data_IF_306440887831
#
_entry.id   IF_306440887831
#
_cell.length_a   1.000
_cell.length_b   1.000
_cell.length_c   1.000
_cell.angle_alpha   90.00
_cell.angle_beta   90.00
_cell.angle_gamma   90.00
#
_symmetry.space_group_name_H-M   'P 1'
#
loop_
_entity.id
_entity.type
_entity.pdbx_description
1 polymer ?
#
# COMPACT_ATOMS: atom_id res chain seq x y z
N UNK A 1 -19.96 -3.28 20.29
CA UNK A 1 -19.40 -4.14 19.26
C UNK A 1 -19.67 -3.78 17.87
N UNK A 2 -21.51 -3.51 18.17
CA UNK A 2 -21.74 -3.24 16.25
C UNK A 2 -21.63 -1.51 15.88
N UNK A 3 -21.22 -0.57 17.10
CA UNK A 3 -20.82 0.55 16.46
C UNK A 3 -19.66 1.15 16.19
N UNK A 4 -18.61 0.37 16.11
CA UNK A 4 -17.32 0.24 15.60
C UNK A 4 -17.03 -0.28 13.69
N UNK A 5 -18.48 -0.78 13.37
CA UNK A 5 -18.08 -1.37 11.87
C UNK A 5 -18.40 -0.02 11.33
N UNK A 6 -18.97 1.10 11.04
CA UNK A 6 -18.96 2.37 10.25
C UNK A 6 -17.26 3.11 10.05
N UNK A 7 -16.86 3.04 11.10
CA UNK A 7 -15.70 3.46 11.81
C UNK A 7 -14.02 2.69 10.96
N UNK A 8 -14.53 1.57 11.63
CA UNK A 8 -13.51 0.54 10.47
C UNK A 8 -13.89 0.33 8.94
N UNK A 9 -14.96 0.72 8.48
CA UNK A 9 -15.71 0.86 7.03
C UNK A 9 -15.10 2.04 6.33
N UNK A 10 -15.30 3.54 6.86
CA UNK A 10 -14.59 4.56 6.37
C UNK A 10 -13.08 4.70 6.35
N UNK A 11 -12.16 3.70 7.12
CA UNK A 11 -10.97 3.82 7.35
C UNK A 11 -10.46 2.91 6.42
N UNK A 12 -11.49 1.86 6.05
CA UNK A 12 -10.56 0.49 5.02
C UNK A 12 -11.21 1.52 4.01
N UNK A 13 -11.99 2.02 3.27
CA UNK A 13 -12.24 2.91 1.65
C UNK A 13 -11.52 4.03 1.57
N UNK A 14 -11.45 5.14 2.93
CA UNK A 14 -10.29 5.92 2.64
C UNK A 14 -8.68 5.69 2.50
N UNK A 15 -8.18 4.59 3.11
CA UNK A 15 -6.99 4.30 3.54
C UNK A 15 -6.87 3.06 1.96
N UNK A 16 -7.69 2.65 0.87
CA UNK A 16 -7.68 1.75 -0.20
C UNK A 16 -7.96 3.61 -1.47
N UNK A 17 -8.61 4.02 -1.30
CA UNK A 17 -8.83 5.37 -2.25
C UNK A 17 -7.15 5.85 -2.21
N UNK A 18 -6.46 6.10 -0.82
CA UNK A 18 -5.13 6.57 -1.23
C UNK A 18 -4.39 6.00 -1.72
N UNK A 19 -3.88 4.73 -1.16
CA UNK A 19 -3.09 3.32 -2.07
C UNK A 19 -3.13 3.36 -3.81
N UNK A 20 -5.00 3.33 -4.22
CA UNK A 20 -5.11 2.96 -5.66
C UNK A 20 -4.65 4.38 -5.88
N UNK A 21 -4.45 5.31 -5.39
CA UNK A 21 -3.88 6.95 -6.25
C UNK A 21 -2.32 6.77 -6.41
N UNK A 22 -2.00 5.94 -5.38
CA UNK A 22 -0.40 5.98 -5.36
C UNK A 22 0.32 5.32 -6.37
N UNK A 23 -0.58 3.96 -5.96
CA UNK A 23 -0.10 2.66 -7.45
C UNK A 23 -1.07 3.16 -9.19
N UNK A 24 -1.53 4.12 -9.25
CA UNK A 24 -1.88 4.57 -10.15
C UNK A 24 -0.84 6.10 -10.75
N UNK A 25 -0.66 6.53 -9.60
CA UNK A 25 0.42 7.60 -10.18
C UNK A 25 1.90 6.98 -10.66
N UNK A 26 2.18 5.57 -9.54
CA UNK A 26 3.50 5.44 -10.18
C UNK A 26 3.56 4.22 -11.45
N UNK A 27 2.39 3.76 -11.87
CA UNK A 27 1.80 2.88 -12.73
C UNK A 27 1.84 4.33 -14.12
N UNK A 28 1.50 5.15 -14.14
CA UNK A 28 1.53 6.12 -14.86
C UNK A 28 2.64 7.07 -15.09
N UNK A 29 3.58 6.52 -14.65
CA UNK A 29 4.98 7.63 -14.91
C UNK A 29 4.47 8.95 -14.76
N UNK A 30 3.97 9.15 -13.40
CA UNK A 30 3.81 10.10 -12.49
C UNK A 30 3.02 11.42 -13.05
N UNK A 31 1.79 10.40 -13.97
CA UNK A 31 0.43 11.43 -14.79
C UNK A 31 -0.70 11.05 -13.42
N UNK A 32 -1.36 12.27 -13.13
CA UNK A 32 -2.52 12.33 -12.35
C UNK A 32 -3.19 12.22 -13.19
N UNK A 33 -3.66 12.29 -14.36
CA UNK A 33 -4.65 12.03 -15.40
C UNK A 33 -4.78 9.91 -15.14
N UNK A 34 -5.78 9.30 -14.63
CA UNK A 34 -5.35 7.92 -14.65
C UNK A 34 -6.62 7.49 -15.08
N UNK A 35 -6.86 6.84 -15.89
CA UNK A 35 -8.37 6.15 -16.27
C UNK A 35 -9.16 5.51 -15.31
N UNK A 36 -10.56 6.01 -15.13
CA UNK A 36 -11.27 4.99 -14.11
C UNK A 36 -11.27 3.23 -14.10
N UNK A 37 -11.25 2.90 -15.68
CA UNK A 37 -11.13 1.55 -16.17
C UNK A 37 -10.08 0.85 -14.94
N UNK A 38 -8.51 1.61 -14.86
CA UNK A 38 -7.50 0.99 -14.01
C UNK A 38 -7.67 0.89 -12.94
N UNK A 39 -8.23 2.00 -11.74
CA UNK A 39 -8.87 1.70 -10.40
C UNK A 39 -9.43 1.01 -10.36
N UNK A 40 -10.41 0.89 -11.23
CA UNK A 40 -11.61 -0.54 -11.28
C UNK A 40 -10.78 -1.62 -11.32
N UNK A 41 -9.88 -2.02 -12.43
CA UNK A 41 -9.24 -3.09 -12.17
C UNK A 41 -8.30 -3.86 -10.86
N UNK A 42 -7.55 -2.93 -10.19
CA UNK A 42 -6.75 -2.92 -9.45
C UNK A 42 -7.92 -2.85 -7.77
N UNK A 43 -9.02 -2.19 -7.74
CA UNK A 43 -9.86 -2.76 -6.67
C UNK A 43 -10.84 -3.81 -6.96
N UNK A 44 -10.91 -4.00 -8.20
CA UNK A 44 -11.24 -5.73 -8.46
C UNK A 44 -10.31 -7.09 -7.94
N UNK A 45 -8.79 -7.11 -8.26
CA UNK A 45 -8.04 -8.06 -7.83
C UNK A 45 -7.86 -7.70 -6.79
N UNK A 46 -7.63 -6.86 -5.95
CA UNK A 46 -7.78 -6.49 -4.29
C UNK A 46 -8.63 -7.31 -3.95
N UNK A 47 -9.97 -7.36 -4.21
CA UNK A 47 -11.01 -8.31 -3.85
C UNK A 47 -10.96 -9.44 -3.91
N UNK A 48 -10.73 -9.95 -5.01
CA UNK A 48 -10.68 -11.18 -5.41
C UNK A 48 -9.78 -11.80 -4.48
N UNK A 49 -8.35 -11.26 -4.16
CA UNK A 49 -7.04 -11.40 -3.52
C UNK A 49 -7.58 -11.84 -2.10
N UNK A 50 -8.19 -11.10 -1.59
CA UNK A 50 -8.73 -11.22 -0.10
C UNK A 50 -9.92 -12.19 -0.12
N UNK A 51 -11.00 -12.30 -1.03
CA UNK A 51 -11.76 -13.71 -0.97
C UNK A 51 -11.26 -14.75 -1.08
N UNK A 52 -10.23 -15.07 -1.63
CA UNK A 52 -9.28 -15.85 -2.00
C UNK A 52 -8.34 -16.02 -0.86
N UNK A 53 -7.78 -15.59 -0.38
CA UNK A 53 -6.86 -15.56 1.13
C UNK A 53 -8.23 -16.22 2.34
N UNK A 54 -9.11 -15.54 2.66
CA UNK A 54 -10.61 -16.04 3.03
C UNK A 54 -11.01 -17.14 3.33
N UNK A 55 -10.98 -17.59 1.93
CA UNK A 55 -11.91 -18.90 1.78
C UNK A 55 -10.44 -20.01 1.88
N UNK A 56 -9.47 -19.59 1.32
CA UNK A 56 -8.12 -20.71 1.43
C UNK A 56 -7.61 -20.86 2.97
N UNK A 57 -8.05 -19.85 3.58
CA UNK A 57 -7.51 -19.98 5.36
C UNK A 57 -8.44 -20.79 6.02
N UNK A 58 -9.54 -20.50 5.50
CA UNK A 58 -10.57 -21.53 6.64
C UNK A 58 -11.03 -20.79 7.91
N UNK A 59 -10.69 -22.12 9.19
CA UNK A 59 -11.01 -21.35 10.31
C UNK A 59 -9.34 -20.38 10.74
N UNK A 60 -8.61 -20.64 10.51
CA UNK A 60 -7.22 -19.35 10.79
C UNK A 60 -7.54 -18.32 9.40
N UNK A 61 -8.00 -17.83 8.81
CA UNK A 61 -8.20 -17.03 7.72
C UNK A 61 -7.58 -15.92 8.21
N UNK A 62 -6.90 -15.56 9.94
CA UNK A 62 -6.64 -14.24 9.99
C UNK A 62 -5.00 -14.73 9.76
N UNK A 63 -4.66 -15.65 10.20
CA UNK A 63 -3.28 -16.39 10.18
C UNK A 63 -2.58 -16.43 8.91
N UNK A 64 -3.59 -16.53 7.55
CA UNK A 64 -3.41 -16.48 6.21
C UNK A 64 -3.12 -15.30 5.83
N UNK A 65 -4.32 -14.29 5.86
CA UNK A 65 -3.96 -13.32 5.80
C UNK A 65 -2.69 -12.46 6.33
N UNK A 66 -2.41 -12.68 7.53
CA UNK A 66 -0.92 -11.79 8.40
C UNK A 66 0.03 -12.32 7.48
N UNK A 67 0.03 -13.89 7.32
CA UNK A 67 1.05 -14.41 6.53
C UNK A 67 1.29 -14.00 5.22
N UNK A 68 0.68 -13.63 4.14
CA UNK A 68 0.18 -13.00 2.89
C UNK A 68 1.13 -11.80 3.69
N UNK A 69 0.00 -11.00 4.10
CA UNK A 69 1.03 -9.06 4.26
C UNK A 69 2.56 -9.37 4.63
N UNK A 70 3.13 -10.58 6.10
CA UNK A 70 4.71 -10.50 6.36
C UNK A 70 5.37 -10.78 4.86
N UNK A 71 4.74 -11.63 4.03
CA UNK A 71 5.72 -12.07 3.21
C UNK A 71 5.40 -11.02 1.76
N UNK A 72 4.46 -10.50 2.01
CA UNK A 72 4.61 -9.06 0.72
C UNK A 72 5.54 -8.22 1.13
N UNK A 73 5.59 -7.77 2.69
CA UNK A 73 5.68 -6.78 3.35
C UNK A 73 7.39 -6.72 3.58
N UNK A 74 7.82 -7.90 3.78
CA UNK A 74 9.48 -8.24 3.92
C UNK A 74 10.33 -7.97 3.14
N UNK A 75 10.39 -8.09 1.57
CA UNK A 75 10.87 -7.70 0.52
C UNK A 75 10.73 -5.98 0.14
N UNK A 76 9.45 -5.24 0.37
CA UNK A 76 9.04 -4.04 -0.11
C UNK A 76 9.91 -2.95 1.58
N UNK A 77 10.06 -3.70 2.93
CA UNK A 77 11.08 -2.93 3.87
C UNK A 77 12.24 -2.86 3.45
N UNK A 78 12.90 -3.66 2.99
CA UNK A 78 14.63 -3.42 2.35
C UNK A 78 14.83 -2.38 1.35
N UNK A 79 13.59 -2.09 0.33
CA UNK A 79 13.59 -0.91 -0.25
C UNK A 79 13.14 0.15 -0.01
N UNK A 80 12.41 0.41 1.29
CA UNK A 80 12.44 1.18 2.13
C UNK A 80 13.31 2.03 2.99
N UNK A 81 14.27 0.68 3.54
CA UNK A 81 15.52 1.31 4.18
C UNK A 81 16.43 1.93 2.96
N UNK A 82 16.53 1.43 1.74
CA UNK A 82 17.09 2.43 0.89
C UNK A 82 16.80 3.45 0.46
N UNK A 83 15.55 3.36 0.52
CA UNK A 83 14.77 5.00 0.33
C UNK A 83 15.26 6.03 1.61
N UNK A 84 14.74 5.34 3.01
CA UNK A 84 15.21 5.92 3.83
C UNK A 84 16.79 6.73 4.03
N UNK A 85 17.74 5.64 3.31
CA UNK A 85 19.20 5.87 3.32
C UNK A 85 19.70 7.22 2.15
N UNK A 86 18.72 6.75 1.06
CA UNK A 86 18.68 7.52 -0.13
C UNK A 86 17.99 9.07 0.55
N UNK A 87 17.58 9.52 1.33
CA UNK A 87 17.02 10.82 2.03
C UNK A 87 17.92 10.87 2.60
N UNK A 88 18.27 9.99 3.62
CA UNK A 88 19.29 10.71 4.57
C UNK A 88 20.51 11.04 3.76
N UNK A 89 21.04 10.72 2.60
CA UNK A 89 22.14 11.38 1.50
C UNK A 89 22.25 12.27 1.32
N UNK A 90 20.89 12.38 0.94
CA UNK A 90 20.22 13.92 -0.60
C UNK A 90 19.70 15.01 0.56
N UNK A 91 19.19 15.08 1.97
CA UNK A 91 19.10 16.17 2.84
C UNK A 91 21.11 16.25 3.53
N UNK A 92 21.58 15.09 3.46
CA UNK A 92 23.26 15.65 4.12
C UNK A 92 23.96 16.44 2.78
N UNK A 93 23.80 15.83 1.85
CA UNK A 93 24.42 16.77 0.72
C UNK A 93 23.62 18.05 0.27
N UNK A 94 22.39 18.26 0.78
CA UNK A 94 22.02 19.81 0.38
C UNK A 94 22.61 20.41 1.50
N UNK A 95 22.31 20.38 3.17
CA UNK A 95 22.68 20.63 4.05
C UNK A 95 24.23 20.95 4.12
N UNK A 96 25.22 20.38 3.59
CA UNK A 96 26.36 20.66 3.24
C UNK A 96 26.68 21.85 2.59
N UNK A 97 26.21 21.54 0.86
CA UNK A 97 26.23 22.67 -0.01
C UNK A 97 25.64 24.28 0.71
N UNK A 98 24.86 24.21 2.00
CA UNK A 98 24.52 25.31 2.47
C UNK A 98 25.48 26.41 3.29
N UNK A 99 26.20 25.38 3.51
CA UNK A 99 27.05 25.07 4.77
C UNK A 99 28.32 25.63 4.73
N UNK A 100 28.65 25.69 2.83
CA UNK A 100 30.04 25.59 2.06
C UNK A 100 29.95 26.96 1.38
#
# INVERSE_FOLDING_TARGET
MKDQQPLVLVFFITSSDSGSLVIDSITAGGKLDVPVVQRVFWASIEGVIAAVLLFGGGADALGALQAAAVTVGLPFTVILIFMCLSLFLGLNREYKRLMT
#
